data_IF_536600888501
#
_entry.id   IF_536600888501
#
_cell.length_a   1.000
_cell.length_b   1.000
_cell.length_c   1.000
_cell.angle_alpha   90.00
_cell.angle_beta   90.00
_cell.angle_gamma   90.00
#
_symmetry.space_group_name_H-M   'P 1'
#
loop_
_entity.id
_entity.type
_entity.pdbx_description
1 polymer ?
#
# COMPACT_ATOMS: atom_id res chain seq x y z
N UNK A 1 5.85 -0.53 2.23
CA UNK A 1 6.24 -0.88 3.55
C UNK A 1 5.53 -1.09 4.62
N UNK A 2 5.66 -1.97 5.43
CA UNK A 2 4.92 -2.34 6.27
C UNK A 2 5.17 -1.09 7.78
N UNK A 3 3.74 -0.82 8.45
CA UNK A 3 3.87 -0.48 9.65
C UNK A 3 2.66 -1.49 10.68
N UNK A 4 2.89 -1.01 12.14
CA UNK A 4 2.11 -1.20 12.69
C UNK A 4 1.77 -0.12 14.07
N UNK A 5 0.79 -0.19 14.40
CA UNK A 5 0.15 0.62 15.07
C UNK A 5 -0.81 -0.19 16.59
N UNK A 6 -0.33 -0.41 17.98
CA UNK A 6 -0.38 -1.33 19.00
C UNK A 6 -1.47 -0.44 19.74
N UNK A 7 -3.00 -1.33 20.52
CA UNK A 7 -3.60 -0.57 21.46
C UNK A 7 -3.82 -1.83 22.20
N UNK A 8 -3.53 -1.15 23.68
CA UNK A 8 -3.94 -2.14 24.95
C UNK A 8 -5.18 -2.80 24.64
N UNK A 9 -5.59 -3.61 24.72
CA UNK A 9 -7.29 -4.41 24.91
C UNK A 9 -8.19 -3.61 26.16
N UNK A 10 -7.65 -3.33 27.06
CA UNK A 10 -7.80 -2.71 28.63
C UNK A 10 -8.59 -1.19 28.04
N UNK A 11 -7.80 -0.55 26.71
CA UNK A 11 -7.99 0.62 26.95
C UNK A 11 -9.46 0.58 25.41
N UNK A 12 -9.60 -0.48 24.84
CA UNK A 12 -10.61 -0.89 24.16
C UNK A 12 -11.94 -1.39 23.97
N UNK A 13 -13.11 -1.44 23.45
CA UNK A 13 -13.82 -1.88 23.95
C UNK A 13 -14.46 -3.64 23.03
N UNK A 14 -13.21 -3.47 22.55
CA UNK A 14 -12.76 -4.96 22.21
C UNK A 14 -12.74 -6.26 22.76
N UNK A 15 -13.31 -7.63 22.88
CA UNK A 15 -12.60 -8.55 23.41
C UNK A 15 -11.89 -9.33 22.44
N UNK A 16 -12.49 -9.30 20.79
CA UNK A 16 -11.56 -10.18 19.72
C UNK A 16 -11.73 -8.90 18.71
N UNK A 17 -11.14 -8.59 17.79
CA UNK A 17 -10.92 -9.03 16.71
C UNK A 17 -9.80 -9.02 15.58
N UNK A 18 -10.91 -9.45 14.19
CA UNK A 18 -9.70 -10.60 13.14
C UNK A 18 -10.28 -9.76 11.63
N UNK A 19 -9.66 -9.33 11.08
CA UNK A 19 -9.87 -9.02 9.67
C UNK A 19 -8.33 -9.06 8.88
N UNK A 20 -8.60 -9.09 7.69
CA UNK A 20 -7.53 -9.58 6.66
C UNK A 20 -6.68 -10.46 6.94
N UNK A 21 -6.49 -11.16 5.84
CA UNK A 21 -4.99 -11.76 5.31
C UNK A 21 -4.00 -11.87 5.57
N UNK A 22 -3.52 -10.37 4.08
CA UNK A 22 -2.22 -9.84 3.57
C UNK A 22 -1.70 -8.34 3.82
N UNK A 23 -1.26 -8.17 4.46
CA UNK A 23 -1.01 -6.99 4.89
C UNK A 23 -1.16 -5.30 3.41
N UNK A 24 -0.86 -6.06 2.42
CA UNK A 24 -1.05 -5.57 1.03
C UNK A 24 -2.13 -5.50 0.59
N UNK A 25 -2.96 -6.02 0.85
CA UNK A 25 -4.44 -6.02 0.30
C UNK A 25 -5.56 -5.19 0.86
N UNK A 26 -6.63 -4.33 0.34
CA UNK A 26 -7.49 -4.17 1.57
C UNK A 26 -8.47 -5.47 1.69
N UNK A 27 -8.95 -5.18 3.18
CA UNK A 27 -9.79 -6.57 3.39
C UNK A 27 -10.77 -6.60 3.32
N UNK A 28 -11.39 -8.01 2.78
CA UNK A 28 -12.95 -7.99 2.37
C UNK A 28 -13.81 -8.66 3.44
N UNK A 29 -13.01 -8.65 4.46
CA UNK A 29 -14.03 -9.38 5.76
C UNK A 29 -13.19 -8.95 7.02
N UNK A 30 -13.95 -8.42 7.48
CA UNK A 30 -13.42 -8.36 9.50
C UNK A 30 -14.57 -8.81 10.60
N UNK A 31 -14.46 -9.37 11.42
CA UNK A 31 -15.11 -9.95 12.87
C UNK A 31 -14.51 -9.57 13.80
N UNK A 32 -15.66 -8.15 14.72
CA UNK A 32 -15.25 -8.09 16.32
C UNK A 32 -16.14 -8.52 17.06
N UNK A 33 -15.80 -9.18 18.35
CA UNK A 33 -16.57 -9.29 19.05
C UNK A 33 -15.99 -8.11 20.43
N UNK A 34 -17.21 -7.25 20.95
CA UNK A 34 -16.98 -5.97 21.55
C UNK A 34 -18.10 -6.03 23.11
N UNK A 35 -17.50 -5.55 23.51
CA UNK A 35 -18.59 -4.95 24.85
C UNK A 35 -19.25 -3.77 24.68
N UNK A 36 -20.52 -3.55 24.63
CA UNK A 36 -21.73 -2.45 25.04
C UNK A 36 -22.63 -2.85 25.70
N UNK A 37 -22.53 -1.87 26.53
CA UNK A 37 -23.75 -1.59 28.30
C UNK A 37 -23.51 -2.99 29.31
N UNK A 38 -22.54 -3.71 29.09
CA UNK A 38 -22.01 -4.81 30.09
C UNK A 38 -22.34 -6.15 29.11
N UNK A 39 -22.59 -6.04 28.09
CA UNK A 39 -23.00 -6.98 27.10
C UNK A 39 -21.81 -7.43 25.95
N UNK A 40 -21.89 -8.73 25.80
CA UNK A 40 -21.00 -8.83 25.02
C UNK A 40 -21.41 -9.08 23.12
N UNK A 41 -21.02 -8.13 22.16
CA UNK A 41 -22.05 -8.42 20.80
C UNK A 41 -21.00 -8.90 19.73
N UNK A 42 -21.30 -9.31 18.61
CA UNK A 42 -20.23 -9.76 17.46
C UNK A 42 -21.11 -9.03 16.50
N UNK A 43 -20.17 -8.16 15.43
CA UNK A 43 -20.44 -7.93 14.40
C UNK A 43 -19.67 -8.25 13.51
N UNK A 44 -19.91 -8.85 12.21
CA UNK A 44 -18.83 -9.43 11.24
C UNK A 44 -19.72 -8.25 9.73
N UNK A 45 -18.46 -7.67 8.74
CA UNK A 45 -18.71 -6.70 8.08
C UNK A 45 -17.62 -7.75 6.78
N UNK A 46 -18.31 -7.51 5.74
CA UNK A 46 -17.83 -7.19 4.32
C UNK A 46 -17.79 -6.22 3.39
N UNK A 47 -16.61 -6.86 2.79
CA UNK A 47 -15.96 -5.38 2.16
C UNK A 47 -15.63 -6.02 0.58
N UNK A 48 -14.56 -5.12 -0.11
CA UNK A 48 -14.08 -5.78 -1.34
C UNK A 48 -12.34 -5.82 -1.01
N UNK A 49 -11.81 -7.06 -1.93
CA UNK A 49 -10.53 -7.03 -1.27
C UNK A 49 -10.15 -5.88 -3.08
N UNK A 50 -8.83 -5.33 -2.55
CA UNK A 50 -8.03 -4.80 -3.70
C UNK A 50 -6.65 -4.61 -3.51
N UNK A 51 -6.12 -4.40 -4.48
CA UNK A 51 -4.49 -4.58 -3.78
C UNK A 51 -3.94 -3.25 -3.55
N UNK A 52 -3.06 -3.35 -2.46
CA UNK A 52 -2.84 -1.98 -1.31
C UNK A 52 -2.02 -1.18 -2.12
N UNK A 53 -1.73 -1.34 -3.43
CA UNK A 53 -1.72 0.23 -4.46
C UNK A 53 -2.53 0.92 -4.93
N UNK A 54 -3.75 0.80 -4.99
CA UNK A 54 -4.82 1.05 -5.66
C UNK A 54 -6.07 0.45 -4.60
N UNK A 55 -5.99 0.81 -3.29
CA UNK A 55 -6.67 0.70 -1.99
C UNK A 55 -8.46 1.02 -2.37
N UNK A 56 -8.27 2.46 -2.97
CA UNK A 56 -9.74 2.94 -3.34
C UNK A 56 -10.28 2.33 -4.31
N UNK A 57 -9.88 1.18 -5.04
CA UNK A 57 -10.23 0.35 -5.99
C UNK A 57 -10.97 -0.87 -5.02
N UNK A 58 -11.22 -0.96 -4.12
CA UNK A 58 -11.82 -1.76 -3.02
C UNK A 58 -12.85 -1.35 -1.76
N UNK A 59 -13.29 -1.85 -0.91
CA UNK A 59 -14.37 -1.58 0.36
C UNK A 59 -13.25 -2.44 1.54
N UNK A 60 -12.74 -1.84 2.40
CA UNK A 60 -11.81 -2.13 3.30
C UNK A 60 -12.76 -2.34 4.62
N UNK A 61 -12.91 -3.73 5.15
CA UNK A 61 -13.84 -4.32 5.61
C UNK A 61 -13.11 -3.73 7.23
N UNK A 62 -12.40 -3.54 7.39
CA UNK A 62 -11.72 -3.44 8.62
C UNK A 62 -12.36 -1.81 9.19
N UNK A 63 -11.87 -1.03 8.21
CA UNK A 63 -12.88 0.44 8.48
C UNK A 63 -14.16 0.82 8.32
N UNK A 64 -14.65 -0.08 7.85
CA UNK A 64 -15.80 -0.58 7.34
C UNK A 64 -16.31 -0.66 9.26
N UNK A 65 -16.13 -1.93 10.08
CA UNK A 65 -16.65 -2.60 10.85
C UNK A 65 -16.31 -1.23 11.56
N UNK A 66 -15.57 -0.27 11.50
CA UNK A 66 -14.84 0.57 12.72
C UNK A 66 -15.93 1.58 12.66
N UNK A 67 -16.05 2.33 11.21
CA UNK A 67 -17.29 3.04 11.34
C UNK A 67 -18.97 3.19 11.55
N UNK A 68 -19.20 1.68 11.00
CA UNK A 68 -20.44 1.00 11.69
C UNK A 68 -20.21 1.15 13.29
N UNK A 69 -19.53 0.89 14.39
CA UNK A 69 -19.50 0.76 15.72
C UNK A 69 -19.41 2.06 15.85
N UNK A 70 -18.35 3.20 14.93
CA UNK A 70 -18.39 4.75 16.21
C UNK A 70 -19.68 5.16 16.52
N UNK A 71 -20.57 4.86 16.01
CA UNK A 71 -22.55 5.15 16.09
C UNK A 71 -22.73 4.74 17.60
N UNK A 72 -22.55 3.09 17.76
CA UNK A 72 -23.00 2.28 18.84
C UNK A 72 -22.07 2.52 20.26
N UNK A 73 -20.80 2.97 20.05
CA UNK A 73 -19.95 2.26 21.40
C UNK A 73 -19.04 3.44 21.32
N UNK A 74 -18.95 4.34 22.87
CA UNK A 74 -18.30 5.32 23.41
C UNK A 74 -17.41 4.77 24.08
N UNK A 75 -16.55 5.68 24.50
CA UNK A 75 -15.05 5.33 25.36
C UNK A 75 -14.61 4.09 24.66
N UNK A 76 -13.88 4.30 23.37
CA UNK A 76 -13.04 3.43 22.41
C UNK A 76 -11.94 3.44 21.78
N UNK A 77 -10.91 3.82 22.59
CA UNK A 77 -9.81 4.38 21.66
C UNK A 77 -9.67 4.39 20.23
N UNK A 78 -9.58 2.69 20.20
CA UNK A 78 -9.55 2.32 18.90
C UNK A 78 -10.10 2.63 17.49
N UNK A 79 -11.88 2.69 18.29
CA UNK A 79 -12.72 3.60 17.29
C UNK A 79 -12.77 4.97 17.28
N UNK A 80 -12.13 5.72 18.07
CA UNK A 80 -12.04 7.03 18.06
C UNK A 80 -10.76 7.45 17.34
N UNK A 81 -9.61 6.74 17.44
CA UNK A 81 -8.56 6.47 16.49
C UNK A 81 -8.99 6.53 15.01
N UNK A 82 -9.67 5.59 14.85
CA UNK A 82 -10.39 5.34 13.32
C UNK A 82 -11.12 6.10 13.19
N UNK A 83 -12.17 7.12 13.65
CA UNK A 83 -12.97 8.07 13.53
C UNK A 83 -12.05 8.97 13.26
N UNK A 84 -11.21 9.71 13.73
CA UNK A 84 -10.50 10.96 13.80
C UNK A 84 -8.78 10.60 12.73
N UNK A 85 -8.52 9.68 12.82
CA UNK A 85 -6.81 9.70 12.03
C UNK A 85 -6.95 8.62 11.31
N UNK A 86 -8.02 7.80 10.59
CA UNK A 86 -8.12 6.89 9.49
C UNK A 86 -9.22 6.89 8.65
N UNK A 87 -10.53 7.10 9.37
CA UNK A 87 -11.73 7.28 8.53
C UNK A 87 -11.54 6.48 7.06
N UNK A 88 -12.26 6.68 5.99
CA UNK A 88 -12.47 6.04 5.14
C UNK A 88 -11.22 6.42 3.68
N UNK A 89 -10.12 7.21 4.89
CA UNK A 89 -8.86 7.85 3.38
C UNK A 89 -7.89 6.67 3.19
N UNK A 90 -7.06 6.98 2.09
CA UNK A 90 -6.54 6.11 1.60
C UNK A 90 -4.00 7.13 1.49
N UNK A 91 -5.33 8.12 1.59
CA UNK A 91 -3.55 9.14 1.33
C UNK A 91 -3.13 9.65 2.77
N UNK A 92 -3.61 9.31 3.81
CA UNK A 92 -3.26 9.58 5.20
C UNK A 92 -3.25 11.15 5.74
N UNK A 93 -4.17 11.47 5.29
CA UNK A 93 -4.33 12.83 5.34
C UNK A 93 -4.74 13.12 6.92
N UNK A 94 -5.67 12.70 7.42
CA UNK A 94 -5.92 12.67 8.50
C UNK A 94 -4.93 12.36 9.76
N UNK A 95 -4.13 11.26 9.24
CA UNK A 95 -3.21 10.47 9.99
C UNK A 95 -2.14 11.13 10.03
N UNK A 96 -1.79 12.63 9.23
CA UNK A 96 -0.84 13.33 9.46
C UNK A 96 0.27 13.15 8.73
N UNK A 97 0.16 12.02 7.46
CA UNK A 97 1.43 11.21 6.73
C UNK A 97 1.09 11.75 5.43
N UNK A 98 0.50 12.68 5.00
CA UNK A 98 -0.10 12.83 3.59
C UNK A 98 1.27 13.37 3.24
N UNK A 99 1.80 12.74 1.63
CA UNK A 99 3.01 13.33 1.37
C UNK A 99 2.83 12.84 -0.39
N UNK A 100 3.25 13.83 -1.16
CA UNK A 100 3.43 13.58 -2.89
C UNK A 100 4.23 14.06 -3.57
N UNK A 101 4.67 13.54 -4.64
CA UNK A 101 5.86 14.05 -5.38
C UNK A 101 5.46 14.00 -7.27
N UNK A 102 6.12 15.23 -7.81
CA UNK A 102 5.58 14.67 -9.16
C UNK A 102 6.35 13.33 -9.57
N UNK A 103 7.39 12.95 -9.55
CA UNK A 103 7.94 11.39 -10.07
C UNK A 103 7.33 10.13 -9.88
N UNK A 104 6.94 10.32 -8.37
CA UNK A 104 5.88 9.46 -7.79
C UNK A 104 4.63 8.84 -7.36
N UNK A 105 3.83 10.32 -7.18
CA UNK A 105 2.82 10.75 -6.90
C UNK A 105 2.27 10.72 -5.20
N UNK A 106 1.44 10.43 -5.02
CA UNK A 106 0.94 10.28 -3.45
C UNK A 106 1.23 9.10 -2.78
N UNK A 107 1.10 9.39 -1.76
CA UNK A 107 1.49 8.22 -0.64
C UNK A 107 0.01 7.56 -0.40
N UNK A 108 0.15 6.12 -0.24
CA UNK A 108 -0.87 5.32 -0.05
C UNK A 108 -0.85 4.31 0.87
N UNK A 109 -1.78 4.45 1.66
CA UNK A 109 -1.80 3.54 3.11
C UNK A 109 -2.75 2.65 3.13
N UNK A 110 -2.76 1.70 3.05
CA UNK A 110 -3.78 0.33 3.31
C UNK A 110 -3.82 -0.21 4.51
N UNK A 111 -4.93 -0.34 5.32
CA UNK A 111 -4.84 -0.43 6.31
C UNK A 111 -5.12 -2.48 6.04
N UNK A 112 -4.45 -2.84 6.13
CA UNK A 112 -4.39 -4.37 5.43
C UNK A 112 -5.01 -5.46 6.46
N UNK A 113 -4.17 -5.45 7.85
CA UNK A 113 -4.87 -6.45 8.91
C UNK A 113 -5.30 -6.14 10.05
N UNK A 114 -5.60 -6.50 10.59
CA UNK A 114 -5.93 -6.03 12.12
C UNK A 114 -6.61 -7.17 13.09
N UNK A 115 -5.65 -7.66 14.31
CA UNK A 115 -5.90 -8.72 15.00
C UNK A 115 -5.76 -8.48 16.20
N UNK A 116 -5.88 -9.56 17.47
CA UNK A 116 -5.88 -9.56 19.10
C UNK A 116 -4.60 -10.55 19.05
N UNK A 117 -3.93 -9.61 19.40
CA UNK A 117 -2.63 -10.58 19.77
C UNK A 117 -2.60 -10.32 21.50
N UNK A 118 -2.31 -11.40 22.23
CA UNK A 118 -2.44 -11.48 23.51
C UNK A 118 -3.18 -10.02 24.33
N UNK A 119 -2.68 -9.09 25.13
CA UNK A 119 -3.28 -8.22 25.66
C UNK A 119 -3.10 -7.25 24.80
N UNK A 120 -3.07 -6.75 23.34
CA UNK A 120 -2.80 -5.74 22.42
C UNK A 120 -4.05 -6.06 21.24
N UNK A 121 -4.62 -5.05 20.41
CA UNK A 121 -4.97 -5.41 19.17
C UNK A 121 -4.11 -4.41 18.43
N UNK A 122 -3.39 -5.00 17.44
CA UNK A 122 -2.93 -4.94 16.33
C UNK A 122 -3.47 -4.16 14.72
N UNK A 123 -2.94 -3.34 14.35
CA UNK A 123 -2.91 -2.56 13.45
C UNK A 123 -1.78 -3.01 12.39
N UNK A 124 -2.44 -3.27 11.27
CA UNK A 124 -1.25 -3.38 10.15
C UNK A 124 -1.07 -2.63 8.65
N UNK A 125 -0.77 -1.23 8.55
CA UNK A 125 -0.72 -1.01 7.63
C UNK A 125 0.42 -1.32 6.58
N UNK A 126 0.16 -1.32 4.97
CA UNK A 126 0.98 -1.02 4.08
C UNK A 126 0.72 0.75 3.62
N UNK A 127 1.88 0.50 3.75
CA UNK A 127 2.34 2.53 3.22
C UNK A 127 3.42 2.25 2.23
N UNK A 128 2.99 2.76 1.31
CA UNK A 128 3.72 3.36 -0.14
C UNK A 128 3.73 4.67 -0.27
N UNK A 129 5.00 5.57 -0.24
CA UNK A 129 5.47 6.91 -0.32
C UNK A 129 6.37 6.99 -1.32
N UNK A 130 6.15 8.46 -1.97
CA UNK A 130 6.82 8.91 -2.63
C UNK A 130 8.75 9.16 -2.53
N UNK A 131 9.32 8.79 -4.19
CA UNK A 131 10.87 8.28 -3.95
C UNK A 131 11.36 9.57 -2.87
N UNK A 132 10.93 10.94 -3.47
CA UNK A 132 11.47 12.00 -2.30
C UNK A 132 11.88 12.17 -0.95
N UNK A 133 10.61 10.92 -0.45
CA UNK A 133 10.66 11.18 0.96
C UNK A 133 10.95 10.22 1.55
N UNK A 134 11.57 10.75 3.11
CA UNK A 134 12.27 9.67 4.02
C UNK A 134 11.07 8.70 4.64
N UNK A 135 11.19 7.88 4.58
CA UNK A 135 10.19 7.06 5.38
C UNK A 135 10.14 7.35 7.22
N UNK A 136 11.33 7.50 7.85
CA UNK A 136 11.66 8.15 9.17
C UNK A 136 10.40 9.35 9.65
N UNK A 137 10.67 10.64 8.45
CA UNK A 137 10.40 11.49 8.67
C UNK A 137 8.56 11.99 8.45
N UNK A 138 8.03 10.51 7.52
CA UNK A 138 6.82 10.64 7.68
C UNK A 138 6.43 9.65 8.68
N UNK A 139 6.80 8.82 9.45
CA UNK A 139 6.56 8.16 10.69
C UNK A 139 6.45 9.15 12.01
N UNK A 140 7.71 10.27 11.92
CA UNK A 140 7.97 10.78 12.93
C UNK A 140 6.89 12.30 13.17
N UNK A 141 6.57 12.02 11.67
CA UNK A 141 5.32 13.42 11.36
C UNK A 141 3.65 12.92 11.81
N UNK A 142 3.37 11.48 11.68
CA UNK A 142 2.44 11.05 11.89
C UNK A 142 2.49 10.65 13.65
N UNK A 143 3.56 10.31 14.47
CA UNK A 143 3.86 9.93 15.44
C UNK A 143 3.87 11.43 16.35
N UNK A 144 4.09 12.67 15.83
CA UNK A 144 3.80 13.81 16.66
C UNK A 144 2.24 14.43 16.37
N UNK A 145 1.96 14.54 15.32
CA UNK A 145 0.48 14.60 15.24
C UNK A 145 -0.41 13.81 16.09
N UNK A 146 0.05 12.65 16.07
CA UNK A 146 -0.92 11.54 17.09
C UNK A 146 -1.18 12.33 18.86
N UNK A 147 0.63 13.02 18.93
CA UNK A 147 0.82 12.96 20.42
C UNK A 147 -0.13 14.14 20.89
N UNK A 148 -0.06 15.31 19.70
CA UNK A 148 -0.22 16.53 19.72
C UNK A 148 -1.86 16.52 19.51
N UNK A 149 -2.85 15.42 18.96
CA UNK A 149 -4.17 15.20 19.48
C UNK A 149 -4.20 14.39 20.87
N UNK A 150 -4.00 14.10 21.40
CA UNK A 150 -4.38 13.23 22.91
C UNK A 150 -3.69 12.15 22.80
N UNK A 151 -3.38 11.19 21.67
CA UNK A 151 -3.09 9.79 21.38
C UNK A 151 -1.00 9.61 21.70
N UNK A 152 -0.60 10.57 22.46
CA UNK A 152 0.67 10.28 22.60
C UNK A 152 1.20 8.79 23.29
N UNK A 153 0.43 7.77 23.66
CA UNK A 153 0.85 6.60 23.66
C UNK A 153 0.42 5.06 22.84
N UNK A 154 -0.11 6.28 21.74
CA UNK A 154 -0.30 5.66 20.27
C UNK A 154 0.72 6.04 19.84
N UNK A 155 1.69 4.68 19.17
CA UNK A 155 2.91 5.29 17.82
C UNK A 155 2.75 3.88 16.77
N UNK A 156 3.10 5.06 16.01
CA UNK A 156 3.66 3.95 14.47
C UNK A 156 5.06 3.66 14.46
N UNK A 157 5.58 1.77 14.53
CA UNK A 157 6.05 1.61 14.34
C UNK A 157 6.70 0.58 13.10
N UNK A 158 7.70 1.22 12.48
CA UNK A 158 8.61 0.60 11.03
C UNK A 158 8.61 -0.90 11.43
N UNK A 159 7.60 -2.13 10.99
CA UNK A 159 8.01 -3.39 10.84
C UNK A 159 9.15 -4.24 9.65
N UNK A 160 8.90 -3.41 8.49
CA UNK A 160 10.04 -3.58 7.40
C UNK A 160 9.70 -2.09 6.28
N UNK A 161 10.92 -1.68 6.16
CA UNK A 161 11.25 -1.07 5.08
C UNK A 161 11.94 -1.84 3.84
N UNK A 162 11.16 -1.65 2.39
CA UNK A 162 11.79 -2.12 0.89
C UNK A 162 12.12 -0.96 0.87
N UNK A 163 12.97 -0.12 0.68
CA UNK A 163 13.31 0.43 -0.30
C UNK A 163 13.17 0.61 -1.58
N UNK A 164 12.35 1.99 -2.12
CA UNK A 164 11.97 1.61 -3.75
C UNK A 164 13.59 2.04 -4.78
N UNK A 165 12.86 1.06 -5.79
CA UNK A 165 13.92 1.19 -6.71
C UNK A 165 13.24 2.87 -7.85
N UNK A 166 14.14 3.92 -7.83
CA UNK A 166 14.30 4.98 -8.50
C UNK A 166 15.35 5.65 -9.54
N UNK A 167 14.76 5.37 -10.82
CA UNK A 167 15.97 6.24 -11.55
C UNK A 167 15.59 7.29 -12.42
N UNK A 168 16.53 8.41 -12.07
CA UNK A 168 15.41 9.70 -13.26
C UNK A 168 15.94 8.93 -14.55
N UNK A 169 14.70 9.25 -15.36
CA UNK A 169 14.42 8.88 -16.79
C UNK A 169 15.41 9.66 -17.60
N UNK A 170 16.05 10.87 -17.57
CA UNK A 170 17.21 11.50 -18.31
C UNK A 170 18.30 10.65 -18.06
N UNK A 171 18.68 9.51 -17.52
CA UNK A 171 20.10 9.44 -17.22
C UNK A 171 20.28 7.93 -18.81
N UNK A 172 21.03 8.19 -19.06
CA UNK A 172 21.97 7.71 -20.43
C UNK A 172 20.94 6.12 -20.63
N UNK A 173 21.06 5.11 -19.69
CA UNK A 173 20.46 3.78 -19.64
C UNK A 173 18.85 3.96 -20.08
N UNK A 174 18.28 4.94 -19.22
CA UNK A 174 16.62 4.96 -19.52
C UNK A 174 16.43 5.29 -20.84
N UNK A 175 17.27 6.44 -21.20
CA UNK A 175 17.10 6.96 -22.92
C UNK A 175 17.04 5.86 -23.90
N UNK A 176 17.96 4.71 -23.59
CA UNK A 176 18.62 4.04 -24.57
C UNK A 176 17.58 2.90 -24.37
N UNK A 177 16.91 2.74 -23.19
CA UNK A 177 15.97 1.44 -23.24
C UNK A 177 14.47 2.14 -24.05
N UNK A 178 14.14 3.29 -23.19
CA UNK A 178 13.35 4.00 -23.88
C UNK A 178 13.13 4.04 -25.53
N UNK A 179 14.34 4.45 -25.89
CA UNK A 179 14.39 5.21 -27.60
C UNK A 179 14.14 3.45 -28.05
N UNK A 180 14.99 2.06 -27.53
CA UNK A 180 14.50 0.97 -27.87
C UNK A 180 12.83 0.40 -28.04
N UNK A 181 12.00 0.86 -26.83
CA UNK A 181 10.72 0.74 -27.07
C UNK A 181 10.15 1.65 -27.84
N UNK A 182 10.14 2.58 -28.31
CA UNK A 182 9.78 3.33 -29.21
C UNK A 182 10.20 2.83 -30.58
N UNK A 183 11.10 2.83 -30.80
CA UNK A 183 11.50 2.06 -32.25
C UNK A 183 10.92 0.83 -32.50
N UNK A 184 10.75 0.03 -31.40
CA UNK A 184 9.93 -1.35 -32.16
C UNK A 184 8.55 -1.61 -31.86
N UNK A 185 7.89 -0.40 -31.45
CA UNK A 185 6.52 -0.38 -30.56
C UNK A 185 5.80 0.89 -31.54
N UNK A 186 6.49 1.91 -31.91
CA UNK A 186 6.10 2.88 -32.05
C UNK A 186 5.28 3.81 -31.05
N UNK A 187 5.17 3.61 -29.80
CA UNK A 187 4.55 3.74 -28.66
C UNK A 187 5.49 4.90 -28.32
N UNK A 188 5.29 6.11 -28.22
CA UNK A 188 5.77 7.40 -27.78
C UNK A 188 5.98 7.95 -26.19
N UNK A 189 4.99 6.81 -25.39
CA UNK A 189 5.00 6.71 -23.79
C UNK A 189 6.40 7.32 -23.42
N UNK A 190 6.23 7.99 -21.90
CA UNK A 190 7.39 8.35 -21.22
C UNK A 190 7.11 6.43 -20.08
N UNK A 191 8.45 6.60 -19.63
CA UNK A 191 8.54 5.84 -18.68
C UNK A 191 7.64 5.27 -17.53
N UNK A 192 6.77 4.94 -16.78
CA UNK A 192 5.90 4.62 -15.81
C UNK A 192 6.43 4.19 -14.79
N UNK A 193 6.24 4.93 -13.28
CA UNK A 193 5.94 4.64 -12.07
C UNK A 193 4.90 3.41 -11.84
N UNK A 194 5.69 2.28 -10.95
CA UNK A 194 4.55 1.07 -10.86
C UNK A 194 4.72 0.80 -8.91
N UNK A 195 3.48 0.66 -8.42
CA UNK A 195 3.35 0.21 -6.75
C UNK A 195 3.93 -1.19 -6.73
N UNK A 196 4.23 -1.73 -7.52
CA UNK A 196 4.92 -3.24 -7.20
C UNK A 196 5.82 -3.05 -7.12
N UNK A 197 6.63 -4.51 -6.32
CA UNK A 197 8.11 -4.43 -6.47
C UNK A 197 8.53 -5.57 -7.14
N UNK A 198 9.90 -5.12 -7.77
CA UNK A 198 10.02 -6.35 -8.79
C UNK A 198 11.93 -6.26 -8.40
N UNK A 199 12.34 -7.75 -9.65
CA UNK A 199 13.78 -7.69 -8.49
C UNK A 199 14.77 -6.81 -9.24
N UNK A 200 14.60 -5.91 -9.83
CA UNK A 200 15.48 -4.58 -9.70
C UNK A 200 15.65 -4.19 -8.32
N UNK A 201 15.05 -4.47 -6.93
CA UNK A 201 15.16 -4.45 -5.56
C UNK A 201 16.47 -4.83 -5.33
N UNK A 202 16.79 -6.18 -6.04
CA UNK A 202 17.62 -7.27 -5.30
C UNK A 202 19.30 -6.28 -5.56
N UNK A 203 19.77 -5.24 -6.64
CA UNK A 203 20.77 -4.95 -6.72
C UNK A 203 20.76 -3.17 -7.16
N UNK A 204 21.54 -2.65 -6.87
CA UNK A 204 21.62 -0.54 -6.84
C UNK A 204 21.73 -0.96 -8.54
N UNK A 205 21.30 0.65 -8.94
CA UNK A 205 21.96 0.60 -10.00
C UNK A 205 20.74 -0.28 -11.40
N UNK A 206 19.83 -1.00 -10.68
CA UNK A 206 18.89 -1.76 -11.97
C UNK A 206 17.66 -1.33 -11.86
N UNK A 207 17.15 -1.42 -13.32
CA UNK A 207 15.63 -0.45 -13.21
C UNK A 207 15.08 -1.74 -14.27
N UNK A 208 13.65 -1.62 -13.61
CA UNK A 208 12.82 -2.86 -14.26
C UNK A 208 12.13 -2.27 -15.41
N UNK A 209 12.65 -3.26 -16.72
CA UNK A 209 12.54 -2.89 -18.04
C UNK A 209 11.54 -4.08 -18.54
N UNK A 210 9.70 -4.04 -18.35
CA UNK A 210 9.10 -5.62 -18.46
C UNK A 210 8.17 -5.22 -19.92
N UNK A 211 7.71 -6.63 -20.31
CA UNK A 211 7.30 -6.83 -21.46
C UNK A 211 5.52 -6.48 -21.35
N UNK A 212 5.15 -5.74 -20.39
CA UNK A 212 3.88 -5.63 -20.20
C UNK A 212 3.43 -4.09 -21.37
N UNK A 213 2.49 -4.31 -22.20
CA UNK A 213 2.34 -3.08 -23.17
C UNK A 213 0.67 -2.72 -23.02
N UNK A 214 0.84 -1.56 -23.21
CA UNK A 214 -0.28 -0.52 -23.13
C UNK A 214 -1.60 -1.44 -23.45
N UNK A 215 -2.74 -1.02 -21.81
CA UNK A 215 -3.83 -1.34 -22.92
C UNK A 215 -4.10 -2.64 -22.77
N UNK A 216 -3.51 -3.41 -22.10
CA UNK A 216 -2.93 -5.51 -21.70
C UNK A 216 -4.12 -4.72 -20.45
N UNK A 217 -4.59 -6.30 -20.13
CA UNK A 217 -5.82 -6.07 -18.61
C UNK A 217 -4.48 -7.04 -17.80
N UNK A 218 -4.48 -6.63 -16.66
CA UNK A 218 -3.24 -6.72 -15.49
C UNK A 218 -3.62 -8.01 -14.49
N UNK A 219 -3.51 -9.13 -15.32
CA UNK A 219 -3.56 -10.03 -15.10
C UNK A 219 -2.83 -11.08 -13.70
N UNK A 220 -1.76 -10.20 -13.04
CA UNK A 220 -0.55 -10.54 -12.41
C UNK A 220 -1.48 -10.78 -11.23
N UNK A 221 -0.92 -11.81 -10.80
CA UNK A 221 -1.20 -12.38 -9.63
C UNK A 221 -2.67 -13.18 -9.48
N UNK A 222 -3.06 -13.29 -10.53
CA UNK A 222 -4.37 -13.67 -10.55
C UNK A 222 -4.42 -15.53 -11.21
N UNK A 223 -5.66 -15.90 -10.89
CA UNK A 223 -6.02 -17.09 -11.82
C UNK A 223 -5.88 -17.07 -12.94
N UNK A 224 -5.49 -17.95 -13.58
CA UNK A 224 -5.10 -18.14 -15.45
C UNK A 224 -4.34 -16.91 -15.85
N UNK A 225 -3.44 -16.53 -15.12
CA UNK A 225 -2.67 -15.61 -15.55
C UNK A 225 -2.09 -16.22 -17.04
N UNK A 226 -2.19 -14.96 -17.82
CA UNK A 226 -1.72 -15.21 -19.22
C UNK A 226 -0.90 -14.15 -19.61
N UNK A 227 0.11 -14.54 -20.85
CA UNK A 227 0.63 -13.33 -21.69
C UNK A 227 0.13 -13.68 -22.80
N UNK A 228 -0.33 -12.49 -24.02
CA UNK A 228 -0.49 -12.29 -25.56
C UNK A 228 1.12 -13.31 -26.09
N UNK A 229 1.19 -14.24 -26.99
CA UNK A 229 2.04 -14.85 -27.88
C UNK A 229 2.81 -13.60 -28.46
N UNK A 230 1.84 -12.44 -29.25
CA UNK A 230 2.57 -11.60 -30.00
C UNK A 230 2.98 -10.76 -29.41
N UNK A 231 2.85 -10.40 -27.60
CA UNK A 231 3.80 -9.52 -26.90
C UNK A 231 5.25 -10.18 -26.54
N UNK A 232 4.75 -11.75 -26.33
CA UNK A 232 6.13 -12.03 -26.23
C UNK A 232 6.96 -11.76 -27.57
N UNK A 233 6.60 -12.54 -28.58
CA UNK A 233 7.72 -11.87 -29.83
C UNK A 233 8.04 -10.62 -30.14
N UNK A 234 7.27 -9.50 -29.35
CA UNK A 234 7.31 -8.02 -29.89
C UNK A 234 8.44 -7.71 -28.59
N UNK A 235 8.27 -8.43 -27.06
CA UNK A 235 9.28 -8.10 -25.79
C UNK A 235 10.44 -8.11 -26.73
N UNK A 236 10.60 -9.87 -27.21
CA UNK A 236 11.88 -10.29 -27.62
C UNK A 236 12.63 -9.17 -28.48
N UNK A 237 11.97 -8.29 -29.69
CA UNK A 237 12.81 -7.61 -30.76
C UNK A 237 13.27 -6.35 -29.29
N UNK A 238 11.60 -6.17 -28.80
CA UNK A 238 12.18 -4.48 -27.96
C UNK A 238 13.79 -5.20 -26.72
N UNK A 239 13.64 -6.32 -26.15
CA UNK A 239 15.02 -6.68 -25.74
C UNK A 239 16.47 -6.85 -26.18
N UNK A 240 16.33 -7.27 -27.59
CA UNK A 240 17.36 -8.18 -28.89
C UNK A 240 18.16 -5.84 -29.21
N UNK A 241 17.01 -4.83 -29.13
CA UNK A 241 17.21 -3.69 -29.78
C UNK A 241 18.52 -3.07 -28.44
N UNK A 242 17.65 -3.23 -27.27
CA UNK A 242 17.88 -2.49 -26.24
C UNK A 242 19.45 -3.16 -25.83
N UNK A 243 19.49 -4.39 -26.09
CA UNK A 243 20.97 -5.54 -25.60
C UNK A 243 22.13 -4.40 -26.49
N UNK A 244 21.47 -4.51 -27.94
CA UNK A 244 22.91 -4.29 -28.57
C UNK A 244 22.56 -2.69 -28.69
N UNK A 245 22.06 -2.16 -28.23
CA UNK A 245 22.44 -0.60 -27.93
C UNK A 245 23.02 -0.23 -26.63
N UNK A 246 22.90 -0.71 -25.79
CA UNK A 246 23.64 -0.96 -24.38
C UNK A 246 24.92 -1.49 -24.29
N UNK A 247 25.66 -2.57 -25.32
CA UNK A 247 26.76 -3.02 -25.51
C UNK A 247 27.65 -2.19 -26.65
N UNK A 248 26.83 -1.57 -27.40
CA UNK A 248 27.21 -0.67 -28.22
C UNK A 248 27.77 0.74 -28.03
N UNK A 249 27.53 1.36 -26.73
CA UNK A 249 28.40 2.42 -25.62
C UNK A 249 29.48 1.88 -25.08
#
# INVERSE_FOLDING_TARGET
MRLKIAFKKSDTCFNNVSGGTAINMAPDSCTASYSVHGETKTLSVTGKAAHGSTPEDGENAISKLMNELSGVVTNCKLIEFFHEFIKLEYNGESLGGQVSDEASGPASYNIGKIETVGDDIVLYIDLRYPVTFNLEDIVNAINSHLSENGFSDVKVEVITNKPHVYMDKNVAVIQTLLSAYHDETGDMSEPTVIGGGTYARAMNGIVAFGPMLPGRELTEHQANEYIYLSDLILAKEIYKTAIKRLVSE
#
